data_IF_269915675707
#
_entry.id   IF_269915675707
#
_cell.length_a   1.000
_cell.length_b   1.000
_cell.length_c   1.000
_cell.angle_alpha   90.00
_cell.angle_beta   90.00
_cell.angle_gamma   90.00
#
_symmetry.space_group_name_H-M   'P 1'
#
loop_
_entity.id
_entity.type
_entity.pdbx_description
1 polymer ?
#
# COMPACT_ATOMS: atom_id res chain seq x y z
N UNK A 1 -1.49 -25.63 -10.77
CA UNK A 1 -1.40 -24.48 -11.41
C UNK A 1 -1.32 -23.80 -10.10
N UNK A 2 -0.33 -22.84 -10.18
CA UNK A 2 -0.65 -21.98 -8.92
C UNK A 2 -1.21 -20.41 -9.26
N UNK A 3 -1.33 -19.37 -7.93
CA UNK A 3 -1.10 -17.94 -8.59
C UNK A 3 -0.43 -17.40 -8.35
N UNK A 4 -0.08 -16.60 -9.32
CA UNK A 4 1.55 -15.87 -9.90
C UNK A 4 1.76 -14.66 -9.36
N UNK A 5 1.98 -14.44 -7.93
CA UNK A 5 2.03 -13.10 -7.25
C UNK A 5 3.00 -12.47 -7.61
N UNK A 6 4.81 -12.93 -7.62
CA UNK A 6 5.56 -12.68 -8.04
C UNK A 6 5.13 -12.32 -9.31
N UNK A 7 5.68 -10.89 -10.18
CA UNK A 7 4.97 -11.08 -11.59
C UNK A 7 6.72 -10.40 -12.30
N UNK A 8 7.91 -10.01 -11.25
CA UNK A 8 8.89 -9.70 -11.76
C UNK A 8 9.83 -9.96 -10.32
N UNK A 9 10.58 -10.39 -10.07
CA UNK A 9 11.49 -11.36 -9.25
C UNK A 9 11.98 -10.18 -8.94
N UNK A 10 13.23 -9.51 -9.60
CA UNK A 10 14.49 -8.45 -9.48
C UNK A 10 13.68 -6.91 -9.48
N UNK A 11 12.83 -6.81 -9.95
CA UNK A 11 11.83 -5.35 -9.53
C UNK A 11 11.55 -5.39 -7.83
N UNK A 12 10.71 -6.68 -7.69
CA UNK A 12 10.62 -6.84 -6.19
C UNK A 12 11.53 -6.74 -5.35
N UNK A 13 13.16 -7.72 -5.69
CA UNK A 13 13.82 -7.21 -4.77
C UNK A 13 14.50 -5.33 -5.16
N UNK A 14 14.35 -4.80 -6.10
CA UNK A 14 15.00 -3.66 -5.88
C UNK A 14 13.92 -3.00 -5.03
N UNK A 15 12.40 -3.33 -5.29
CA UNK A 15 11.57 -1.77 -4.21
C UNK A 15 12.34 -2.84 -2.60
N UNK A 16 12.27 -3.98 -2.92
CA UNK A 16 12.29 -4.66 -0.97
C UNK A 16 13.59 -4.06 -0.49
N UNK A 17 14.82 -3.81 -1.29
CA UNK A 17 16.10 -3.07 -0.84
C UNK A 17 15.45 -1.43 -0.96
N UNK A 18 14.83 -0.49 -1.64
CA UNK A 18 14.27 0.55 -1.65
C UNK A 18 13.89 0.72 0.16
N UNK A 19 12.81 0.10 0.79
CA UNK A 19 12.20 0.11 1.71
C UNK A 19 13.07 0.70 2.87
N UNK A 20 12.42 1.48 3.85
CA UNK A 20 13.49 1.99 5.24
C UNK A 20 14.13 0.69 5.88
N UNK A 21 15.57 0.85 6.49
CA UNK A 21 15.28 0.07 7.42
C UNK A 21 14.79 -0.24 8.72
N UNK A 22 14.57 -1.15 9.48
CA UNK A 22 13.62 -1.19 9.94
C UNK A 22 14.42 -1.05 11.61
N UNK A 23 13.77 -0.57 12.72
CA UNK A 23 14.34 -0.62 14.20
C UNK A 23 14.03 -2.00 14.93
N UNK A 24 14.28 -2.63 16.32
CA UNK A 24 14.52 -4.07 16.49
C UNK A 24 12.43 -4.29 16.86
N UNK A 25 12.32 -3.42 16.83
CA UNK A 25 10.43 -2.95 17.41
C UNK A 25 9.69 -3.03 15.90
N UNK A 26 10.32 -2.89 14.76
CA UNK A 26 9.63 -2.30 13.62
C UNK A 26 9.59 -3.50 12.45
N UNK A 27 8.10 -3.78 12.15
CA UNK A 27 7.78 -4.34 10.86
C UNK A 27 7.37 -3.85 9.71
N UNK A 28 7.16 -4.42 8.55
CA UNK A 28 6.45 -3.98 7.70
C UNK A 28 4.79 -4.89 7.44
N UNK A 29 3.74 -3.97 7.27
CA UNK A 29 2.51 -4.68 7.70
C UNK A 29 1.82 -4.95 5.80
N UNK A 30 1.88 -5.94 5.79
CA UNK A 30 2.00 -6.62 4.17
C UNK A 30 0.13 -7.08 4.23
N UNK A 31 -0.72 -6.87 2.70
CA UNK A 31 -1.94 -7.58 2.71
C UNK A 31 -2.47 -8.18 1.43
N UNK A 32 -2.84 -8.85 1.30
CA UNK A 32 -3.14 -9.63 -0.34
C UNK A 32 -4.63 -9.35 -0.07
N UNK A 33 -5.21 -8.48 -1.03
CA UNK A 33 -6.19 -8.17 -1.84
C UNK A 33 -6.95 -8.82 -2.92
N UNK A 34 -8.03 -9.53 -2.83
CA UNK A 34 -9.48 -9.12 -4.25
C UNK A 34 -9.94 -8.02 -4.39
N UNK A 35 -10.10 -7.30 -5.75
CA UNK A 35 -10.18 -6.39 -6.00
C UNK A 35 -10.84 -6.37 -7.23
N UNK A 36 -12.17 -6.02 -7.17
CA UNK A 36 -13.61 -5.71 -8.37
C UNK A 36 -12.85 -4.87 -9.36
N UNK A 37 -12.45 -3.72 -9.51
CA UNK A 37 -12.10 -2.74 -10.39
C UNK A 37 -11.13 -3.29 -10.75
N UNK A 38 -9.98 -4.24 -10.12
CA UNK A 38 -9.07 -4.70 -11.47
C UNK A 38 -9.40 -5.95 -12.38
N UNK A 39 -10.47 -6.57 -12.35
CA UNK A 39 -11.50 -7.55 -13.55
C UNK A 39 -12.66 -7.61 -12.77
N UNK A 40 -13.87 -6.67 -13.62
CA UNK A 40 -15.05 -6.73 -12.89
C UNK A 40 -16.52 -7.57 -13.63
N UNK A 41 -15.56 -8.56 -14.22
CA UNK A 41 -16.46 -9.50 -14.49
C UNK A 41 -16.18 -11.10 -14.27
N UNK A 42 -15.80 -11.00 -12.86
CA UNK A 42 -15.24 -12.43 -12.51
C UNK A 42 -16.38 -12.66 -10.97
N UNK A 43 -17.49 -11.76 -11.08
CA UNK A 43 -18.39 -11.65 -9.90
C UNK A 43 -18.19 -11.67 -8.62
N UNK A 44 -17.09 -10.90 -8.43
CA UNK A 44 -16.83 -10.34 -7.25
C UNK A 44 -17.97 -9.23 -6.53
N UNK A 45 -18.24 -9.80 -5.47
CA UNK A 45 -19.75 -9.09 -5.01
C UNK A 45 -19.13 -7.93 -4.30
N UNK A 46 -17.96 -7.68 -3.63
CA UNK A 46 -17.33 -6.44 -2.63
C UNK A 46 -16.51 -5.69 -3.52
N UNK A 47 -16.52 -4.68 -3.38
CA UNK A 47 -15.14 -4.13 -4.09
C UNK A 47 -13.80 -5.00 -3.90
N UNK A 48 -13.68 -4.69 -2.52
CA UNK A 48 -12.17 -5.50 -1.94
C UNK A 48 -12.82 -6.27 -1.42
N UNK A 49 -11.69 -7.46 -1.49
CA UNK A 49 -11.90 -8.59 -0.32
C UNK A 49 -10.52 -8.56 0.52
N UNK A 50 -10.16 -8.84 1.83
CA UNK A 50 -8.86 -9.15 2.11
C UNK A 50 -8.54 -10.70 2.14
N UNK A 51 -7.64 -11.29 1.68
CA UNK A 51 -7.61 -12.27 1.27
C UNK A 51 -6.60 -13.27 2.37
N UNK A 52 -5.17 -12.03 2.46
CA UNK A 52 -4.04 -12.48 3.69
C UNK A 52 -3.69 -11.22 4.37
N UNK A 53 -3.06 -11.36 5.29
CA UNK A 53 -2.78 -9.97 6.11
C UNK A 53 -1.57 -10.84 6.84
N UNK A 54 -0.15 -10.35 6.70
CA UNK A 54 1.05 -10.58 7.50
C UNK A 54 1.79 -9.41 8.26
N UNK A 55 2.34 -9.92 8.94
CA UNK A 55 4.06 -8.68 8.85
C UNK A 55 4.87 -9.48 8.69
N UNK A 56 5.82 -8.31 8.23
CA UNK A 56 7.63 -8.87 7.79
C UNK A 56 8.57 -7.89 8.00
N UNK A 57 9.80 -8.59 8.23
CA UNK A 57 10.96 -7.93 8.10
C UNK A 57 11.63 -7.90 7.01
N UNK A 58 12.34 -6.73 6.30
CA UNK A 58 13.01 -6.49 5.10
C UNK A 58 13.17 -8.07 4.71
N UNK A 59 13.99 -8.65 5.34
CA UNK A 59 15.14 -9.97 4.93
C UNK A 59 13.99 -10.92 4.34
N UNK A 60 12.75 -11.24 5.06
CA UNK A 60 11.77 -12.23 5.06
C UNK A 60 10.66 -11.84 3.60
N UNK A 61 10.93 -10.85 3.26
CA UNK A 61 9.73 -10.02 2.47
C UNK A 61 9.27 -11.23 1.55
N UNK A 62 10.58 -11.20 0.99
CA UNK A 62 10.48 -11.82 -0.32
C UNK A 62 9.85 -13.35 -0.40
N UNK A 63 10.20 -13.43 0.86
CA UNK A 63 10.12 -15.04 1.05
C UNK A 63 8.69 -15.24 1.16
N UNK A 64 7.44 -14.64 2.18
CA UNK A 64 6.51 -14.48 2.78
C UNK A 64 5.46 -14.12 1.45
N UNK A 65 5.83 -12.88 0.44
CA UNK A 65 5.58 -13.06 -0.42
C UNK A 65 5.30 -14.33 -1.27
N UNK A 66 6.27 -14.61 -1.41
CA UNK A 66 6.40 -16.04 -2.38
C UNK A 66 5.57 -17.06 -1.97
N UNK A 67 5.03 -17.05 -0.41
CA UNK A 67 4.43 -18.10 -0.01
C UNK A 67 2.50 -17.72 -0.40
N UNK A 68 2.51 -16.31 -0.95
CA UNK A 68 1.09 -16.34 -1.19
C UNK A 68 1.06 -16.91 -2.57
N UNK A 69 2.02 -17.60 -3.35
CA UNK A 69 1.92 -18.20 -4.47
C UNK A 69 1.17 -19.91 -4.30
N UNK A 70 -0.29 -19.37 -4.08
CA UNK A 70 -0.65 -21.35 -3.44
C UNK A 70 -1.63 -21.78 -4.85
N UNK A 71 -1.88 -23.45 -4.88
CA UNK A 71 -2.91 -23.41 -5.88
C UNK A 71 -3.76 -22.74 -6.20
N UNK A 72 -4.19 -22.82 -7.38
CA UNK A 72 -5.57 -21.89 -8.32
C UNK A 72 -6.84 -22.51 -7.86
N UNK A 73 -7.96 -21.62 -6.95
CA UNK A 73 -8.99 -22.37 -6.73
C UNK A 73 -9.05 -22.27 -5.27
N UNK A 74 -8.05 -21.68 -4.26
CA UNK A 74 -7.87 -21.89 -2.71
C UNK A 74 -8.08 -20.19 -2.08
N UNK A 75 -8.31 -19.04 -3.09
CA UNK A 75 -8.38 -17.54 -2.70
C UNK A 75 -9.82 -18.12 -3.28
N UNK A 76 -10.81 -17.73 -1.96
CA UNK A 76 -12.30 -17.99 -1.89
C UNK A 76 -12.38 -16.16 -1.27
N UNK A 77 -13.49 -15.36 -1.90
CA UNK A 77 -14.33 -14.58 -1.30
C UNK A 77 -15.69 -14.23 -1.37
N UNK A 78 -16.79 -14.74 -0.79
CA UNK A 78 -18.17 -14.59 -0.19
C UNK A 78 -18.73 -15.89 -1.22
N UNK A 79 -18.11 -16.83 -1.48
CA UNK A 79 -18.17 -18.21 -2.12
C UNK A 79 -17.66 -17.81 -3.70
N UNK A 80 -17.42 -17.30 -3.94
CA UNK A 80 -16.51 -17.28 -5.40
C UNK A 80 -14.84 -16.97 -4.92
N UNK A 81 -14.46 -18.09 -6.51
CA UNK A 81 -13.36 -18.11 -6.54
C UNK A 81 -12.71 -17.09 -6.91
N UNK A 82 -11.69 -16.63 -6.17
CA UNK A 82 -10.79 -14.95 -6.82
C UNK A 82 -9.58 -15.52 -8.03
N UNK A 83 -10.23 -14.46 -8.60
CA UNK A 83 -9.21 -14.99 -10.45
C UNK A 83 -7.76 -14.28 -9.85
N UNK A 84 -6.77 -14.81 -10.89
CA UNK A 84 -6.07 -14.34 -10.75
C UNK A 84 -5.83 -12.10 -10.79
N UNK A 85 -6.47 -12.14 -11.85
CA UNK A 85 -6.02 -10.84 -12.66
C UNK A 85 -7.58 -9.87 -11.42
N UNK A 86 -7.88 -10.14 -10.29
CA UNK A 86 -8.25 -9.54 -9.10
C UNK A 86 -7.51 -8.82 -8.12
N UNK A 87 -5.83 -9.74 -8.45
CA UNK A 87 -4.71 -9.98 -6.91
C UNK A 87 -4.49 -8.26 -7.02
N UNK A 88 -4.04 -8.15 -6.01
CA UNK A 88 -3.09 -7.27 -5.68
C UNK A 88 -2.24 -6.99 -4.33
N UNK A 89 -0.93 -7.13 -3.63
CA UNK A 89 -0.73 -7.03 -2.81
C UNK A 89 0.16 -5.29 -2.46
N UNK A 90 0.02 -5.39 -1.46
CA UNK A 90 -0.07 -4.16 -0.79
C UNK A 90 0.81 -4.09 0.63
N UNK A 91 1.89 -2.98 0.41
CA UNK A 91 2.60 -2.95 2.28
C UNK A 91 2.07 -1.47 2.52
N UNK A 92 2.37 -1.22 4.04
CA UNK A 92 3.01 -0.31 4.83
C UNK A 92 4.61 0.64 4.64
N UNK A 93 4.32 1.79 3.36
CA UNK A 93 6.06 1.81 3.37
C UNK A 93 6.48 2.22 4.85
N UNK A 94 5.82 3.20 5.76
CA UNK A 94 6.52 3.26 6.63
C UNK A 94 6.46 2.27 7.57
N UNK A 95 7.27 1.97 8.65
CA UNK A 95 7.33 0.78 9.52
C UNK A 95 6.50 1.08 10.42
N UNK A 96 5.91 0.12 11.22
CA UNK A 96 4.31 -0.09 11.94
C UNK A 96 5.43 -1.10 13.11
N UNK A 97 5.07 -0.17 14.23
CA UNK A 97 5.78 -0.41 15.61
C UNK A 97 4.69 -1.55 16.84
N UNK A 98 5.46 -2.71 16.65
CA UNK A 98 5.00 -3.94 16.87
C UNK A 98 4.70 -3.63 18.44
N UNK A 99 5.52 -3.53 19.33
CA UNK A 99 5.72 -3.05 20.85
C UNK A 99 4.12 -1.81 20.97
N UNK A 100 4.22 -1.13 20.50
CA UNK A 100 3.21 0.18 21.13
C UNK A 100 2.09 -0.33 20.07
N UNK A 101 1.88 -1.38 18.96
CA UNK A 101 0.65 -1.65 18.77
C UNK A 101 0.13 -2.91 19.75
N UNK A 102 1.12 -3.30 20.18
CA UNK A 102 0.73 -5.14 21.28
C UNK A 102 0.19 -3.30 22.53
N UNK A 103 0.57 -3.06 23.29
CA UNK A 103 0.06 -1.86 24.23
C UNK A 103 -1.55 -1.67 24.09
N UNK A 104 -1.65 -1.03 22.81
CA UNK A 104 -2.97 -0.43 22.60
C UNK A 104 -4.38 -1.83 22.29
N UNK A 105 -3.43 -2.86 21.60
CA UNK A 105 -4.41 -4.21 21.38
C UNK A 105 -4.70 -4.62 23.09
N UNK A 106 -3.66 -4.62 23.73
CA UNK A 106 -4.03 -5.21 25.26
C UNK A 106 -5.38 -4.02 25.61
N UNK A 107 -4.93 -3.01 25.71
CA UNK A 107 -6.36 -1.85 25.88
C UNK A 107 -7.55 -2.28 25.44
N UNK A 108 -7.50 -2.66 24.17
CA UNK A 108 -8.92 -2.65 23.23
C UNK A 108 -9.38 -4.09 24.10
N UNK A 109 -8.47 -4.80 24.02
CA UNK A 109 -9.16 -6.51 24.42
C UNK A 109 -9.73 -6.21 25.37
N UNK A 110 -8.99 -5.48 26.68
CA UNK A 110 -9.09 -5.09 28.48
C UNK A 110 -10.66 -4.76 28.00
N UNK A 111 -10.99 -3.71 27.22
CA UNK A 111 -12.35 -2.89 27.38
C UNK A 111 -13.60 -3.76 27.20
N UNK A 112 -13.00 -4.26 25.54
CA UNK A 112 -14.67 -5.39 25.18
C UNK A 112 -14.89 -6.23 26.01
N UNK A 113 -13.74 -7.21 26.60
CA UNK A 113 -14.38 -7.66 27.28
C UNK A 113 -14.94 -7.31 28.61
N UNK A 114 -14.73 -6.49 29.47
CA UNK A 114 -15.27 -5.59 30.70
C UNK A 114 -16.71 -5.50 30.01
N UNK A 115 -16.38 -4.50 28.78
CA UNK A 115 -18.32 -4.67 28.55
C UNK A 115 -19.10 -5.75 28.07
N UNK A 116 -18.74 -7.30 27.77
CA UNK A 116 -18.87 -8.52 27.74
C UNK A 116 -19.03 -8.77 26.21
N UNK A 117 -17.87 -7.97 25.42
CA UNK A 117 -18.38 -8.68 23.77
C UNK A 117 -17.92 -9.59 23.72
N UNK A 118 -18.64 -10.78 23.40
CA UNK A 118 -18.68 -12.15 22.90
C UNK A 118 -17.54 -11.64 21.61
N UNK A 119 -17.85 -10.71 20.38
CA UNK A 119 -17.66 -10.94 19.00
C UNK A 119 -16.02 -10.77 18.67
N UNK A 120 -15.34 -10.95 20.01
CA UNK A 120 -13.91 -10.36 19.69
C UNK A 120 -12.95 -11.64 19.15
N UNK A 121 -12.31 -11.03 18.27
CA UNK A 121 -11.38 -11.76 17.06
C UNK A 121 -10.27 -11.30 17.23
N UNK A 122 -9.17 -11.62 18.73
CA UNK A 122 -7.81 -11.32 19.14
C UNK A 122 -6.77 -10.95 17.78
N UNK A 123 -6.35 -12.27 16.92
CA UNK A 123 -5.86 -12.18 15.66
C UNK A 123 -6.12 -10.94 14.31
N UNK A 124 -7.45 -10.49 14.34
CA UNK A 124 -7.89 -9.39 13.66
C UNK A 124 -7.53 -8.13 13.85
N UNK A 125 -8.15 -8.75 15.54
CA UNK A 125 -7.45 -6.89 16.37
C UNK A 125 -6.21 -6.64 16.06
N UNK A 126 -5.01 -7.56 16.18
CA UNK A 126 -4.07 -7.44 16.51
C UNK A 126 -3.29 -7.25 15.15
N UNK A 127 -3.62 -7.99 13.72
CA UNK A 127 -3.60 -6.71 12.74
C UNK A 127 -3.95 -5.91 12.44
N UNK A 128 -4.95 -5.14 12.59
CA UNK A 128 -5.78 -3.34 12.22
C UNK A 128 -4.99 -2.72 13.29
N UNK A 129 -4.47 -3.50 14.69
CA UNK A 129 -4.07 -1.73 15.09
C UNK A 129 -2.64 -1.73 15.13
N UNK A 130 -1.65 -3.03 14.50
CA UNK A 130 -0.19 -3.18 13.61
C UNK A 130 -0.64 -2.51 12.80
N UNK A 131 -1.38 -2.34 11.69
CA UNK A 131 -1.66 -1.43 10.25
C UNK A 131 -1.65 -0.33 10.32
N UNK A 132 -2.13 0.08 11.81
CA UNK A 132 -2.50 1.41 11.76
C UNK A 132 -1.55 2.15 12.77
N UNK A 133 -1.09 1.69 13.51
CA UNK A 133 0.49 2.28 14.61
C UNK A 133 1.94 2.08 13.81
N UNK A 134 1.64 3.56 13.13
CA UNK A 134 3.08 3.75 12.55
C UNK A 134 4.64 3.95 13.92
N UNK A 135 5.32 3.64 13.30
CA UNK A 135 6.62 3.73 14.10
C UNK A 135 6.89 5.13 14.10
N UNK A 136 7.76 5.49 12.18
CA UNK A 136 7.97 6.79 11.97
C UNK A 136 7.65 6.61 10.73
N UNK A 137 7.46 7.91 10.75
CA UNK A 137 6.54 8.41 9.25
C UNK A 137 7.93 9.46 8.46
N UNK A 138 8.60 8.11 7.76
CA UNK A 138 9.49 8.43 6.57
C UNK A 138 9.01 8.94 5.20
N UNK A 139 7.65 8.69 5.13
CA UNK A 139 6.97 8.96 3.72
C UNK A 139 5.76 9.43 3.90
N UNK A 140 4.95 10.75 3.07
CA UNK A 140 4.26 10.90 3.17
C UNK A 140 3.35 10.46 1.70
N UNK A 141 2.46 9.38 1.79
CA UNK A 141 1.73 9.07 0.62
C UNK A 141 0.75 10.01 -0.06
N UNK A 142 0.78 10.53 -1.69
CA UNK A 142 0.07 10.63 -2.36
C UNK A 142 -0.56 9.63 -3.21
N UNK A 143 -1.62 9.40 -3.21
CA UNK A 143 -2.43 8.97 -4.45
C UNK A 143 -3.24 10.00 -5.05
N UNK A 144 -2.59 9.43 -6.36
CA UNK A 144 -2.97 9.95 -8.05
C UNK A 144 -4.15 9.01 -8.60
N UNK A 145 -5.04 9.46 -8.70
CA UNK A 145 -6.05 8.46 -9.84
C UNK A 145 -6.16 9.50 -10.98
N UNK A 146 -6.15 8.77 -11.63
CA UNK A 146 -5.47 9.38 -13.31
C UNK A 146 -7.89 9.66 -13.87
N UNK A 147 -8.01 10.89 -14.43
CA UNK A 147 -9.25 11.01 -14.99
C UNK A 147 -9.26 10.78 -16.26
N UNK A 148 -7.83 10.62 -17.14
CA UNK A 148 -8.07 10.14 -18.66
C UNK A 148 -7.10 8.88 -18.95
N UNK A 149 -7.91 8.94 -20.00
CA UNK A 149 -6.74 7.28 -20.87
C UNK A 149 -5.35 7.59 -20.80
N UNK A 150 -5.05 8.66 -21.82
CA UNK A 150 -3.54 8.85 -21.56
C UNK A 150 -2.77 9.48 -20.67
N UNK A 151 -1.98 8.23 -19.78
CA UNK A 151 -1.68 8.34 -18.22
C UNK A 151 -0.47 9.37 -18.36
N UNK A 152 0.26 8.81 -19.45
CA UNK A 152 1.65 9.77 -19.73
C UNK A 152 1.53 10.96 -19.50
N UNK A 153 0.22 11.83 -20.25
CA UNK A 153 0.14 13.12 -20.36
C UNK A 153 -0.23 13.54 -18.50
N UNK A 154 -0.71 12.99 -18.04
CA UNK A 154 -1.28 13.23 -16.62
C UNK A 154 0.02 12.65 -15.43
N UNK A 155 0.94 12.05 -16.05
CA UNK A 155 2.46 11.95 -15.01
C UNK A 155 3.18 13.43 -15.54
N UNK A 156 3.43 13.30 -16.56
CA UNK A 156 3.76 14.50 -16.83
C UNK A 156 3.25 15.75 -16.63
N UNK A 157 1.92 16.32 -16.75
CA UNK A 157 1.29 17.47 -15.85
C UNK A 157 1.34 17.28 -14.54
N UNK A 158 1.53 15.92 -13.47
CA UNK A 158 1.75 16.18 -12.49
C UNK A 158 3.01 16.15 -11.91
N UNK A 159 3.96 15.86 -12.45
CA UNK A 159 5.65 16.29 -12.62
C UNK A 159 5.69 17.15 -12.55
N UNK A 160 5.16 17.89 -13.31
CA UNK A 160 5.49 19.24 -13.62
C UNK A 160 4.86 20.45 -12.51
N UNK A 161 3.41 20.06 -11.88
CA UNK A 161 2.62 21.01 -11.06
C UNK A 161 3.43 20.83 -9.46
N UNK A 162 3.52 19.38 -8.84
CA UNK A 162 4.29 19.04 -7.97
C UNK A 162 5.71 19.84 -7.79
N UNK A 163 6.24 20.29 -8.84
CA UNK A 163 7.86 20.68 -8.88
C UNK A 163 7.54 22.04 -8.50
N UNK A 164 6.41 23.12 -8.36
CA UNK A 164 6.60 24.03 -8.20
C UNK A 164 6.17 24.09 -6.77
N UNK A 165 6.02 22.82 -6.13
CA UNK A 165 5.25 22.97 -4.78
C UNK A 165 5.94 22.36 -3.47
N UNK A 166 7.33 21.39 -4.05
CA UNK A 166 8.28 20.61 -3.14
C UNK A 166 9.46 20.62 -3.80
N UNK A 167 10.89 20.75 -3.90
CA UNK A 167 12.11 20.08 -3.50
C UNK A 167 11.76 18.64 -4.92
N UNK A 168 12.41 18.40 -5.59
CA UNK A 168 11.69 17.16 -6.71
C UNK A 168 13.13 15.98 -5.70
N UNK A 169 14.04 16.38 -5.28
CA UNK A 169 14.77 15.24 -4.81
C UNK A 169 14.13 14.40 -3.28
N UNK A 170 12.94 15.01 -2.97
CA UNK A 170 12.23 14.28 -2.02
C UNK A 170 10.92 13.66 -2.23
N UNK A 171 11.02 13.28 -3.73
CA UNK A 171 10.18 12.38 -4.50
C UNK A 171 9.96 11.41 -4.91
N UNK A 172 9.17 10.43 -5.20
CA UNK A 172 9.40 8.61 -5.21
C UNK A 172 8.02 8.35 -6.07
N UNK A 173 8.24 8.38 -7.30
CA UNK A 173 6.84 7.87 -8.23
C UNK A 173 6.86 6.97 -8.27
N UNK A 174 5.88 5.90 -8.02
CA UNK A 174 5.55 4.42 -8.59
C UNK A 174 3.89 4.52 -9.07
N UNK A 175 4.07 3.98 -10.38
CA UNK A 175 2.86 4.09 -11.24
C UNK A 175 2.25 2.38 -11.24
N UNK A 176 1.09 3.06 -10.83
CA UNK A 176 -0.01 1.65 -10.53
C UNK A 176 -0.77 1.56 -11.82
N UNK A 177 -1.69 0.14 -11.78
CA UNK A 177 -2.58 0.01 -12.92
C UNK A 177 -3.91 1.11 -13.50
N UNK A 178 -4.40 1.87 -12.61
CA UNK A 178 -5.01 2.97 -12.92
C UNK A 178 -4.77 3.98 -12.45
N UNK A 179 -2.88 4.23 -11.89
CA UNK A 179 -2.79 5.73 -11.52
C UNK A 179 -1.31 5.76 -10.65
N UNK A 180 -0.91 6.53 -9.79
CA UNK A 180 0.02 6.95 -9.51
C UNK A 180 -0.10 6.94 -8.06
N UNK A 181 1.40 6.38 -7.51
CA UNK A 181 1.61 6.93 -6.02
C UNK A 181 2.99 8.20 -5.71
N UNK A 182 2.84 9.13 -5.04
CA UNK A 182 4.19 10.35 -5.22
C UNK A 182 4.22 10.24 -3.71
N UNK A 183 5.35 9.65 -2.93
CA UNK A 183 6.14 9.39 -1.87
C UNK A 183 6.72 10.73 -1.63
N UNK A 184 6.67 11.32 -0.87
CA UNK A 184 7.56 12.16 -0.27
C UNK A 184 8.16 12.05 0.95
N UNK A 185 9.52 11.79 1.27
CA UNK A 185 10.57 11.26 2.34
C UNK A 185 10.47 12.89 2.81
N UNK A 186 10.06 12.89 4.23
CA UNK A 186 9.18 13.89 4.38
C UNK A 186 11.13 14.43 5.66
N UNK A 187 12.33 13.38 5.37
CA UNK A 187 13.39 14.18 6.16
C UNK A 187 14.17 14.88 5.02
N UNK A 188 14.02 14.92 3.60
CA UNK A 188 14.13 15.52 2.90
C UNK A 188 13.57 16.70 2.21
N UNK A 189 12.77 17.27 3.20
CA UNK A 189 12.17 18.53 2.72
C UNK A 189 13.10 19.41 3.19
N UNK A 190 13.28 20.23 2.03
CA UNK A 190 14.52 21.13 2.23
C UNK A 190 13.50 22.51 2.78
N UNK A 191 13.70 23.33 3.72
CA UNK A 191 14.07 24.52 5.02
C UNK A 191 12.26 25.26 4.18
N UNK A 192 12.54 25.79 3.03
CA UNK A 192 11.90 26.87 2.39
C UNK A 192 10.36 26.40 1.63
N UNK A 193 10.53 25.08 1.93
CA UNK A 193 8.77 24.09 1.44
C UNK A 193 8.25 23.67 2.86
N UNK A 194 9.10 23.20 3.56
CA UNK A 194 8.28 22.58 4.86
C UNK A 194 7.03 23.55 5.49
N UNK A 195 7.07 24.53 5.60
CA UNK A 195 5.46 25.05 6.12
C UNK A 195 4.42 25.31 4.73
N UNK A 196 4.61 24.93 3.56
CA UNK A 196 3.86 25.47 2.73
C UNK A 196 3.48 23.96 1.63
N UNK A 197 4.30 23.24 1.80
CA UNK A 197 4.57 22.02 0.64
C UNK A 197 3.34 21.43 0.58
N UNK A 198 2.24 21.24 1.87
CA UNK A 198 1.04 20.66 1.69
C UNK A 198 -0.01 21.33 1.30
N UNK A 199 -0.31 22.33 1.89
CA UNK A 199 -0.91 23.35 1.32
C UNK A 199 -1.25 23.64 -0.13
N UNK A 200 -0.12 23.53 -0.84
CA UNK A 200 0.04 23.90 -2.12
C UNK A 200 -0.26 22.51 -2.70
N UNK A 201 0.01 21.66 -2.53
CA UNK A 201 -0.40 19.99 -3.08
C UNK A 201 -1.21 20.07 -2.79
N UNK A 202 -2.52 19.98 -2.17
CA UNK A 202 -3.52 19.54 -1.71
C UNK A 202 -4.50 20.64 -2.37
N UNK A 203 -4.21 21.39 -3.36
CA UNK A 203 -4.83 22.34 -4.39
C UNK A 203 -4.54 21.81 -6.37
N UNK A 204 -3.82 20.71 -6.13
CA UNK A 204 -3.35 20.24 -7.27
C UNK A 204 -4.25 19.68 -8.38
N UNK A 205 -5.36 19.10 -7.53
CA UNK A 205 -6.48 18.11 -8.66
C UNK A 205 -7.18 19.02 -9.54
N UNK A 206 -7.03 18.63 -11.00
CA UNK A 206 -7.64 18.70 -11.65
C UNK A 206 -8.17 18.06 -12.82
N UNK A 207 -8.29 18.13 -14.12
CA UNK A 207 -9.13 17.72 -14.52
C UNK A 207 -8.56 16.30 -15.31
N UNK A 208 -7.25 16.24 -15.14
CA UNK A 208 -6.47 15.07 -15.67
C UNK A 208 -5.98 14.15 -14.75
N UNK A 209 -6.04 14.39 -13.56
CA UNK A 209 -5.81 13.97 -12.05
C UNK A 209 -6.60 14.30 -11.24
N UNK A 210 -6.62 13.44 -10.09
CA UNK A 210 -6.98 13.74 -8.65
C UNK A 210 -6.00 13.13 -7.67
N UNK A 211 -6.00 14.03 -6.90
CA UNK A 211 -4.76 14.14 -5.94
C UNK A 211 -5.47 13.87 -4.59
N UNK A 212 -5.64 12.54 -3.77
CA UNK A 212 -5.82 12.16 -2.52
C UNK A 212 -4.66 12.00 -1.68
N UNK A 213 -5.30 13.24 -0.10
CA UNK A 213 -3.40 12.91 0.32
C UNK A 213 -4.13 12.17 1.84
N UNK A 214 -4.11 11.06 1.89
CA UNK A 214 -3.84 10.00 3.21
C UNK A 214 -2.63 10.00 4.09
N UNK A 215 -1.98 10.40 3.51
CA UNK A 215 -0.46 10.93 4.65
C UNK A 215 0.28 9.18 4.83
N UNK A 216 -0.67 8.08 5.20
CA UNK A 216 0.23 6.93 5.63
C UNK A 216 -0.81 5.73 4.89
N UNK A 217 -0.41 5.45 3.92
CA UNK A 217 -1.65 4.41 3.41
C UNK A 217 -0.77 3.22 2.85
N UNK A 218 -1.79 2.28 1.94
CA UNK A 218 -1.07 0.74 1.77
C UNK A 218 -0.48 1.23 0.31
N UNK A 219 0.62 0.91 -0.03
CA UNK A 219 1.25 0.89 -1.24
C UNK A 219 1.16 -0.01 -1.91
N UNK A 220 0.70 -0.04 -3.46
CA UNK A 220 1.35 -1.56 -4.21
C UNK A 220 2.44 -1.80 -4.36
N UNK A 221 2.78 -3.56 -4.40
CA UNK A 221 4.19 -4.03 -4.33
C UNK A 221 4.79 -3.79 -5.53
N UNK A 222 6.01 -3.35 -6.02
CA UNK A 222 6.31 -2.95 -7.16
C UNK A 222 7.03 -4.62 -7.31
N UNK A 223 6.76 -5.29 -8.56
CA UNK A 223 7.04 -6.74 -8.84
C UNK A 223 5.88 -7.72 -8.73
N UNK A 224 5.37 -7.25 -7.58
CA UNK A 224 3.87 -8.47 -7.75
C UNK A 224 2.94 -7.93 -8.36
N UNK A 225 2.29 -8.85 -8.85
CA UNK A 225 0.66 -8.61 -9.74
C UNK A 225 -0.10 -7.04 -9.00
N UNK A 226 -0.70 -6.52 -9.97
CA UNK A 226 -1.91 -5.81 -9.94
C UNK A 226 -2.90 -5.43 -10.66
N UNK A 227 -3.82 -6.59 -10.77
CA UNK A 227 -4.75 -6.58 -11.65
C UNK A 227 -4.35 -7.88 -13.20
N UNK A 228 -4.95 -7.14 -14.39
CA UNK A 228 -4.50 -8.09 -15.77
C UNK A 228 -3.44 -7.65 -15.98
N UNK A 229 -2.25 -8.43 -16.35
CA UNK A 229 -1.39 -8.27 -17.03
C UNK A 229 -0.41 -6.94 -16.80
N UNK A 230 -0.37 -6.40 -15.21
CA UNK A 230 -0.14 -5.40 -14.67
C UNK A 230 1.10 -5.42 -13.46
N UNK A 231 2.22 -4.99 -12.92
CA UNK A 231 2.87 -4.67 -11.84
C UNK A 231 3.95 -3.56 -12.02
N UNK A 232 3.17 -3.20 -10.49
CA UNK A 232 3.98 -1.57 -10.46
C UNK A 232 5.12 -1.24 -10.16
N UNK A 233 5.25 0.00 -10.59
CA UNK A 233 6.85 -0.22 -11.07
C UNK A 233 7.39 1.52 -10.41
N UNK A 234 8.22 1.64 -10.43
CA UNK A 234 9.44 3.02 -9.93
C UNK A 234 9.26 3.61 -11.44
N UNK A 235 8.87 5.02 -11.81
CA UNK A 235 9.00 6.12 -12.26
C UNK A 235 10.54 6.88 -12.21
N UNK A 236 11.22 6.58 -13.44
CA UNK A 236 12.61 6.96 -13.47
C UNK A 236 11.99 8.83 -14.03
#
# INVERSE_FOLDING_TARGET
MNYKIIFNEEKLKQFIEWLPDLLPNEQYYVTLLARKKYNPVTGLHADKAQLKRFTSTKERLFQKIRQLELPLGVYESGNTVVSQDNLAVYITPNPRDLHKASLFLMKEISEKLIRGDQAIHPHTLALNMIQTTTSRKIFFDLDIDFRIENHQQAIEKFRSDISDCINSDCLTFIKTNGGLHCLINLQRIEKEYQKSWHQRISQLTCTLYEVTMNGDNVLPIIGCIQGIDFSPYFLD
#
